data_IF_332041895020
#
_entry.id   IF_332041895020
#
_cell.length_a   1.000
_cell.length_b   1.000
_cell.length_c   1.000
_cell.angle_alpha   90.00
_cell.angle_beta   90.00
_cell.angle_gamma   90.00
#
_symmetry.space_group_name_H-M   'P 1'
#
loop_
_entity.id
_entity.type
_entity.pdbx_description
1 polymer ?
#
# COMPACT_ATOMS: atom_id res chain seq x y z
N UNK A 1 -16.46 6.03 -4.97
CA UNK A 1 -15.92 5.89 -3.86
C UNK A 1 -14.61 4.55 -3.23
N UNK A 2 -15.49 3.68 -3.83
CA UNK A 2 -14.82 2.47 -3.41
C UNK A 2 -13.26 2.33 -3.88
N UNK A 3 -11.97 3.05 -4.74
CA UNK A 3 -11.11 3.07 -4.83
C UNK A 3 -10.63 4.01 -3.75
N UNK A 4 -11.07 4.77 -3.29
CA UNK A 4 -10.60 5.29 -2.08
C UNK A 4 -10.64 4.86 -1.02
N UNK A 5 -12.28 4.01 -0.17
CA UNK A 5 -12.39 3.31 0.80
C UNK A 5 -11.34 1.79 0.53
N UNK A 6 -10.70 1.41 -0.39
CA UNK A 6 -10.06 0.53 -0.71
C UNK A 6 -8.69 0.65 -0.07
N UNK A 7 -8.26 2.26 -0.40
CA UNK A 7 -6.49 3.24 -0.04
C UNK A 7 -6.75 3.25 1.53
N UNK A 8 -7.52 3.20 2.04
CA UNK A 8 -7.75 3.07 3.72
C UNK A 8 -7.53 1.78 4.15
N UNK A 9 -8.31 0.85 3.42
CA UNK A 9 -8.10 -0.61 4.02
C UNK A 9 -6.92 -1.07 3.86
N UNK A 10 -5.98 -0.73 2.78
CA UNK A 10 -4.99 -0.77 2.54
C UNK A 10 -3.99 -0.13 3.73
N UNK A 11 -4.10 1.15 3.86
CA UNK A 11 -2.91 1.61 4.86
C UNK A 11 -3.25 0.87 6.22
N UNK A 12 -4.31 0.64 6.58
CA UNK A 12 -4.88 -0.32 7.85
C UNK A 12 -4.00 -1.43 7.95
N UNK A 13 -4.26 -2.37 7.27
CA UNK A 13 -3.74 -3.62 7.20
C UNK A 13 -1.81 -3.57 6.97
N UNK A 14 -1.29 -2.37 6.02
CA UNK A 14 0.17 -2.29 6.11
C UNK A 14 0.13 -1.80 7.87
N UNK A 15 -0.40 -0.94 8.38
CA UNK A 15 -0.02 -0.65 9.34
C UNK A 15 -0.37 -1.73 10.92
N UNK A 16 -1.21 -2.55 10.47
CA UNK A 16 -1.37 -3.59 11.66
C UNK A 16 -0.74 -4.84 11.19
N UNK A 17 -0.14 -5.14 10.11
CA UNK A 17 0.80 -6.47 9.67
C UNK A 17 2.37 -5.47 10.64
N UNK A 18 2.43 -4.26 10.66
CA UNK A 18 4.03 -4.06 11.11
C UNK A 18 4.01 -3.76 12.26
N UNK A 19 2.77 -3.79 12.88
CA UNK A 19 2.49 -3.93 14.25
C UNK A 19 2.90 -5.17 14.86
N UNK A 20 3.09 -6.40 14.29
CA UNK A 20 3.39 -7.56 14.03
C UNK A 20 4.25 -7.99 13.51
N UNK A 21 5.07 -7.16 13.75
CA UNK A 21 6.53 -7.60 12.85
C UNK A 21 6.25 -7.58 11.95
N UNK A 22 5.13 -8.03 10.43
CA UNK A 22 5.51 -8.00 9.34
C UNK A 22 5.63 -6.93 8.42
N UNK A 23 6.62 -6.96 7.12
CA UNK A 23 6.65 -6.29 6.07
C UNK A 23 6.16 -6.32 5.15
N UNK A 24 5.42 -4.76 4.68
CA UNK A 24 4.22 -4.90 3.46
C UNK A 24 4.93 -4.46 1.82
N UNK A 25 4.74 -4.62 0.84
CA UNK A 25 5.06 -3.98 -0.05
C UNK A 25 3.77 -3.86 -1.00
N UNK A 26 3.60 -2.60 -1.12
CA UNK A 26 2.20 -2.60 -1.77
C UNK A 26 2.69 -1.86 -3.37
N UNK A 27 2.14 -3.10 -4.17
CA UNK A 27 2.58 -3.03 -5.44
C UNK A 27 1.60 -3.18 -6.54
N UNK A 28 1.36 -3.45 -7.79
CA UNK A 28 1.00 -3.49 -9.02
C UNK A 28 1.22 -4.57 -9.73
N UNK A 29 2.46 -4.87 -10.01
CA UNK A 29 3.16 -5.80 -10.97
C UNK A 29 2.31 -7.16 -10.26
N UNK A 30 1.92 -7.32 -9.41
CA UNK A 30 1.18 -8.77 -8.78
C UNK A 30 -0.36 -8.73 -9.10
N UNK A 31 -0.85 -7.75 -10.05
CA UNK A 31 -2.26 -8.30 -10.59
C UNK A 31 -1.79 -7.77 -11.90
N UNK A 32 -0.66 -7.44 -12.65
CA UNK A 32 -0.36 -7.30 -13.82
C UNK A 32 -1.01 -8.84 -15.01
N UNK A 33 -1.07 -9.41 -14.35
CA UNK A 33 -2.21 -10.93 -15.54
C UNK A 33 -3.18 -11.57 -14.20
N UNK A 34 -3.50 -10.23 -14.61
CA UNK A 34 -4.73 -10.35 -13.82
C UNK A 34 -5.90 -11.47 -14.24
N UNK A 35 -5.53 -12.15 -15.37
CA UNK A 35 -6.83 -13.75 -15.76
C UNK A 35 -6.34 -14.62 -14.71
N UNK A 36 -4.90 -14.57 -14.50
CA UNK A 36 -4.23 -15.97 -14.04
C UNK A 36 -4.46 -15.73 -12.44
N UNK A 37 -4.22 -14.51 -11.76
CA UNK A 37 -4.45 -14.12 -10.32
C UNK A 37 -6.03 -14.36 -10.15
N UNK A 38 -6.89 -14.35 -10.65
CA UNK A 38 -7.79 -14.16 -10.75
C UNK A 38 -9.01 -16.16 -10.19
N UNK A 39 -7.91 -16.57 -11.58
CA UNK A 39 -7.61 -17.87 -11.41
C UNK A 39 -7.19 -18.73 -9.88
N UNK A 40 -6.10 -18.33 -9.63
CA UNK A 40 -5.63 -18.57 -8.45
C UNK A 40 -6.19 -18.14 -7.23
N UNK A 41 -6.34 -17.25 -6.99
CA UNK A 41 -6.95 -16.24 -5.96
C UNK A 41 -8.81 -16.70 -5.95
N UNK A 42 -9.47 -17.32 -6.86
CA UNK A 42 -10.79 -17.48 -7.12
C UNK A 42 -11.32 -16.24 -6.94
N UNK A 43 -11.14 -15.06 -7.15
CA UNK A 43 -11.45 -13.90 -7.54
C UNK A 43 -12.83 -13.69 -8.28
N UNK A 44 -13.73 -13.26 -8.21
CA UNK A 44 -15.39 -12.98 -9.09
C UNK A 44 -15.08 -12.41 -10.35
N UNK A 45 -15.35 -12.56 -11.22
CA UNK A 45 -15.14 -11.95 -12.75
C UNK A 45 -16.02 -10.55 -12.54
N UNK A 46 -16.66 -9.99 -11.74
CA UNK A 46 -17.68 -8.77 -11.40
C UNK A 46 -16.84 -8.04 -10.29
N UNK A 47 -15.69 -8.88 -9.75
CA UNK A 47 -14.58 -7.77 -8.90
C UNK A 47 -13.74 -7.04 -9.14
N UNK A 48 -13.39 -5.50 -9.13
CA UNK A 48 -12.32 -5.36 -9.72
C UNK A 48 -10.71 -5.69 -8.92
N UNK A 49 -9.91 -5.77 -9.36
CA UNK A 49 -8.58 -5.84 -8.52
C UNK A 49 -7.86 -4.84 -8.97
N UNK A 50 -7.71 -4.05 -7.55
CA UNK A 50 -7.24 -2.25 -7.52
C UNK A 50 -5.87 -2.49 -7.05
N UNK A 51 -5.36 -3.29 -6.35
CA UNK A 51 -3.82 -3.22 -6.12
C UNK A 51 -3.54 -4.51 -5.34
N UNK A 52 -2.04 -5.02 -4.83
CA UNK A 52 -1.85 -6.20 -4.32
C UNK A 52 -0.93 -5.84 -3.11
N UNK A 53 -0.74 -6.34 -2.24
CA UNK A 53 0.50 -6.45 -1.18
C UNK A 53 0.77 -7.70 -0.62
N UNK A 54 2.54 -7.40 -0.94
CA UNK A 54 3.05 -8.46 -0.49
C UNK A 54 3.71 -8.09 1.08
N UNK A 55 3.33 -9.47 1.90
CA UNK A 55 3.17 -9.31 3.52
C UNK A 55 4.15 -10.73 3.63
N UNK A 56 5.50 -10.62 4.83
CA UNK A 56 6.10 -11.32 5.23
C UNK A 56 7.09 -10.94 6.24
N UNK A 57 8.07 -11.83 6.98
CA UNK A 57 9.11 -11.18 7.65
C UNK A 57 9.97 -10.47 7.04
N UNK A 58 10.28 -9.47 7.17
CA UNK A 58 11.35 -8.63 6.34
C UNK A 58 12.94 -9.06 6.95
N UNK A 59 13.75 -8.80 5.43
CA UNK A 59 14.88 -9.23 5.44
C UNK A 59 15.72 -8.00 5.76
N UNK A 60 15.94 -7.62 7.13
CA UNK A 60 16.28 -6.48 7.51
C UNK A 60 18.13 -6.52 7.27
N UNK A 61 18.63 -7.54 6.45
CA UNK A 61 20.00 -7.70 5.57
C UNK A 61 19.87 -7.27 3.68
N UNK A 62 18.79 -6.45 3.24
CA UNK A 62 18.18 -6.79 1.87
C UNK A 62 18.91 -5.52 2.11
N UNK A 63 19.41 -5.24 1.28
CA UNK A 63 19.90 -3.54 0.41
C UNK A 63 19.02 -2.73 -0.03
N UNK A 64 17.96 -3.07 -0.36
CA UNK A 64 17.06 -2.31 -0.81
C UNK A 64 16.19 -1.54 0.24
N UNK A 65 16.34 -2.19 1.76
CA UNK A 65 15.70 -1.16 3.10
C UNK A 65 16.45 -0.03 3.43
N UNK A 66 17.56 -0.12 2.35
CA UNK A 66 18.17 1.47 2.84
C UNK A 66 17.94 2.35 2.24
N UNK A 67 17.01 2.26 1.05
CA UNK A 67 16.42 3.81 0.06
C UNK A 67 15.49 4.23 0.88
N UNK A 68 15.44 5.09 0.91
CA UNK A 68 14.63 6.14 1.63
C UNK A 68 14.03 7.40 1.16
N UNK A 69 12.72 6.90 0.67
CA UNK A 69 12.17 8.09 -0.56
C UNK A 69 11.92 9.16 0.34
N UNK A 70 12.19 10.77 -0.55
CA UNK A 70 11.97 11.70 -0.71
C UNK A 70 10.00 12.05 -0.30
N UNK A 71 10.65 13.07 0.31
CA UNK A 71 9.14 13.88 0.98
C UNK A 71 8.90 15.43 0.81
N UNK A 72 7.70 15.99 0.63
CA UNK A 72 7.76 17.34 0.49
C UNK A 72 7.67 17.45 2.04
N UNK A 73 8.21 18.90 2.16
CA UNK A 73 7.93 19.19 3.54
C UNK A 73 6.29 19.71 3.76
N UNK A 74 6.13 19.60 5.14
CA UNK A 74 4.73 19.76 5.45
C UNK A 74 4.24 20.55 4.47
N UNK A 75 4.79 22.05 4.69
CA UNK A 75 4.65 23.69 4.37
C UNK A 75 4.34 23.81 2.70
N UNK A 76 4.53 22.52 2.07
CA UNK A 76 4.91 22.52 1.02
C UNK A 76 3.56 21.85 0.14
N UNK A 77 3.00 20.93 1.13
CA UNK A 77 2.17 20.08 1.12
C UNK A 77 1.09 20.22 1.34
N UNK A 78 0.87 21.07 2.35
CA UNK A 78 -0.17 21.68 3.05
C UNK A 78 -0.48 22.86 3.72
N UNK A 79 -1.78 23.58 3.35
CA UNK A 79 -1.74 24.77 3.11
C UNK A 79 -3.06 24.90 4.38
N UNK A 80 -2.66 26.16 5.75
CA UNK A 80 -3.23 25.91 6.52
C UNK A 80 -3.82 27.44 6.85
N UNK A 81 -5.30 27.10 7.19
CA UNK A 81 -6.30 28.48 6.78
C UNK A 81 -7.20 28.85 8.02
N UNK A 82 -7.03 29.85 8.14
CA UNK A 82 -7.98 30.22 9.78
C UNK A 82 -7.43 29.98 10.83
N UNK A 83 -5.60 29.85 10.82
CA UNK A 83 -5.00 29.68 11.62
C UNK A 83 -3.92 31.14 12.12
N UNK A 84 -4.36 31.90 11.81
CA UNK A 84 -3.67 33.24 11.90
C UNK A 84 -4.20 33.96 12.77
N UNK A 85 -3.16 34.36 13.71
CA UNK A 85 -3.16 35.07 14.45
C UNK A 85 -4.05 36.86 14.18
#
# INVERSE_FOLDING_TARGET
MAPFDCGGVVNSIVNAAWSRGLGCVINSQGIMQSPVVRAEARIPDDQVIQTCIAMGWPDEGFAANAVVSERKPVDEAVTFVGFED
#
